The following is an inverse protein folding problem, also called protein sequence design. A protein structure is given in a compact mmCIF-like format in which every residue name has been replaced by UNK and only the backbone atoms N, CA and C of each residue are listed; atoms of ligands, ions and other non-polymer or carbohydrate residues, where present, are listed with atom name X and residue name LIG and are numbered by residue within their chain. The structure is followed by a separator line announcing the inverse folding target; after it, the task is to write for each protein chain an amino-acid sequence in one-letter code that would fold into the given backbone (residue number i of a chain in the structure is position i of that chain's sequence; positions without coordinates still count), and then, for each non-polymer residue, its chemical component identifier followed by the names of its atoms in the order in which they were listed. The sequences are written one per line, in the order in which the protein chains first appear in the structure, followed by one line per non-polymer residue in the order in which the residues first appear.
data_IF_238483382397
#
_entry.id   IF_238483382397
#
_cell.length_a   1.000
_cell.length_b   1.000
_cell.length_c   1.000
_cell.angle_alpha   90.00
_cell.angle_beta   90.00
_cell.angle_gamma   90.00
#
_symmetry.space_group_name_H-M   'P 1'
#
loop_
_entity.id
_entity.type
_entity.pdbx_description
1 polymer ?
#
# COMPACT_ATOMS: atom_id res chain seq x y z
N UNK A 1 -10.10 -1.10 1.24
CA UNK A 1 -9.23 0.03 1.82
C UNK A 1 -7.91 0.13 1.37
N UNK A 2 -7.15 1.11 0.92
CA UNK A 2 -5.77 0.93 0.57
C UNK A 2 -4.78 0.88 1.57
N UNK A 3 -3.72 0.35 1.64
CA UNK A 3 -2.72 0.79 3.00
C UNK A 3 -2.34 2.44 2.70
N UNK A 4 -2.30 2.98 1.63
CA UNK A 4 -2.02 4.86 1.33
C UNK A 4 -3.58 5.11 1.78
N UNK A 5 -4.82 4.58 1.47
CA UNK A 5 -5.69 5.14 2.34
C UNK A 5 -6.09 5.17 3.99
N UNK A 6 -5.02 4.10 4.59
CA UNK A 6 -5.06 3.90 5.78
C UNK A 6 -4.09 4.64 6.41
N UNK A 7 -2.45 4.71 5.73
CA UNK A 7 -1.98 6.15 5.97
C UNK A 7 -2.32 7.71 6.02
N UNK A 8 -2.71 7.27 4.93
CA UNK A 8 -3.15 9.27 4.67
C UNK A 8 -4.44 9.38 5.72
N UNK A 9 -5.47 8.57 6.12
CA UNK A 9 -6.28 8.70 7.51
C UNK A 9 -5.98 8.75 8.96
N UNK A 10 -4.79 8.01 8.77
CA UNK A 10 -4.21 7.87 10.11
C UNK A 10 -4.16 9.24 11.03
N UNK A 11 -3.65 9.20 12.25
CA UNK A 11 -3.01 10.72 13.33
C UNK A 11 -1.75 10.67 12.96
N UNK A 12 -0.95 10.09 12.32
CA UNK A 12 0.39 10.48 12.01
C UNK A 12 0.23 11.68 11.83
N UNK A 13 1.82 12.30 12.03
CA UNK A 13 2.46 13.55 11.35
C UNK A 13 2.60 13.54 9.73
N UNK A 14 2.48 14.79 8.83
CA UNK A 14 2.03 14.51 7.95
C UNK A 14 3.66 14.32 6.72
N UNK A 15 4.94 14.60 7.20
CA UNK A 15 5.75 13.62 7.29
C UNK A 15 6.28 12.51 7.50
N UNK A 16 5.60 11.35 8.26
CA UNK A 16 5.51 10.25 8.52
C UNK A 16 4.60 9.71 7.23
N UNK A 17 3.49 10.89 6.83
CA UNK A 17 3.10 10.17 6.02
C UNK A 17 3.23 9.89 4.64
N UNK A 18 3.79 11.19 4.75
CA UNK A 18 4.45 11.52 3.27
C UNK A 18 5.44 10.19 3.13
N UNK A 19 6.63 10.19 4.23
CA UNK A 19 7.59 9.20 3.81
C UNK A 19 7.31 7.72 3.81
N UNK A 20 5.95 7.53 4.05
CA UNK A 20 5.27 5.82 4.17
C UNK A 20 4.78 5.55 2.91
N UNK A 21 3.93 6.90 2.66
CA UNK A 21 3.25 6.56 1.21
C UNK A 21 4.57 6.52 -0.14
N UNK A 22 5.58 7.49 0.04
CA UNK A 22 6.25 7.19 -0.96
C UNK A 22 7.22 6.03 -0.76
N UNK A 23 7.16 5.03 0.24
CA UNK A 23 7.55 4.13 -0.04
C UNK A 23 7.09 2.70 0.01
N UNK A 24 5.45 3.51 0.30
CA UNK A 24 4.25 2.19 -0.08
C UNK A 24 4.60 2.18 -1.85
N UNK A 25 4.51 3.31 -2.65
CA UNK A 25 4.64 3.77 -3.89
C UNK A 25 5.45 3.01 -4.67
N UNK A 26 7.00 3.26 -4.15
CA UNK A 26 8.33 2.85 -4.61
C UNK A 26 8.38 1.29 -4.31
N UNK A 27 7.89 0.69 -3.49
CA UNK A 27 8.20 -0.92 -2.89
C UNK A 27 7.32 -1.51 -2.85
N UNK A 28 5.95 -1.54 -3.01
CA UNK A 28 4.72 -2.22 -2.72
C UNK A 28 4.54 -1.96 -1.48
N UNK A 29 2.97 -2.87 -1.22
CA UNK A 29 2.72 -3.44 -0.08
C UNK A 29 3.52 -4.19 0.41
N UNK A 30 4.79 -4.59 0.10
CA UNK A 30 5.62 -5.16 1.39
C UNK A 30 5.84 -5.69 2.45
N UNK A 31 6.13 -6.45 3.27
CA UNK A 31 5.86 -7.13 4.49
C UNK A 31 6.90 -6.39 5.16
N UNK A 32 8.06 -5.48 5.09
CA UNK A 32 8.50 -4.50 5.76
C UNK A 32 7.58 -2.99 5.63
N UNK A 33 7.69 -2.80 4.12
CA UNK A 33 6.81 -1.72 4.35
C UNK A 33 5.45 -1.73 5.35
N UNK A 34 4.85 -2.71 4.97
CA UNK A 34 4.08 -3.50 6.44
C UNK A 34 3.96 -3.26 7.56
N UNK A 35 4.87 -3.58 8.12
CA UNK A 35 5.82 -3.65 9.26
C UNK A 35 6.20 -2.08 9.85
N UNK A 36 6.55 -1.34 9.13
CA UNK A 36 7.19 -0.27 9.47
C UNK A 36 5.54 1.04 9.18
N UNK A 37 4.74 1.02 8.24
CA UNK A 37 3.73 1.14 8.47
C UNK A 37 2.77 1.05 10.16
N UNK A 38 2.82 -0.48 10.36
CA UNK A 38 2.18 -0.44 11.70
C UNK A 38 3.31 -0.29 12.81
N UNK A 39 4.51 -0.13 12.43
CA UNK A 39 5.43 0.47 13.70
C UNK A 39 5.30 1.90 14.48
N UNK A 40 4.89 2.79 12.83
CA UNK A 40 4.87 4.32 13.37
C UNK A 40 3.35 4.61 14.02
N UNK A 41 2.16 3.34 13.21
CA UNK A 41 0.98 3.58 13.95
C UNK A 41 0.86 3.00 15.44
N UNK A 42 1.41 1.91 15.92
CA UNK A 42 1.86 1.77 17.44
C UNK A 42 2.22 3.12 18.28
N UNK A 43 3.39 3.12 17.65
CA UNK A 43 4.58 4.55 18.19
C UNK A 43 3.60 5.83 18.60
N UNK A 44 2.68 6.19 17.60
CA UNK A 44 1.75 7.19 17.81
C UNK A 44 0.27 6.87 18.91
N UNK A 45 -0.12 5.71 19.03
CA UNK A 45 -0.67 4.89 19.77
C UNK A 45 0.06 5.11 21.45
N UNK A 46 0.96 4.31 21.43
CA UNK A 46 1.70 4.38 22.89
C UNK A 46 2.17 5.84 23.04
N UNK A 47 3.28 6.72 22.50
CA UNK A 47 2.93 8.30 22.83
C UNK A 47 1.84 9.28 23.28
N UNK A 48 0.02 8.56 22.95
CA UNK A 48 -0.46 9.59 22.84
C UNK A 48 -0.99 9.28 24.03
N UNK A 49 -1.11 7.28 25.23
CA UNK A 49 -0.90 7.26 26.46
C UNK A 49 0.24 8.28 27.50
N UNK A 50 1.31 7.75 26.85
CA UNK A 50 2.19 8.15 27.73
C UNK A 50 2.13 9.83 27.67
N UNK A 51 1.12 10.59 26.81
CA UNK A 51 1.06 11.99 27.05
C UNK A 51 -0.19 12.44 28.12
N UNK A 52 -1.09 11.34 28.05
CA UNK A 52 -2.13 11.60 28.99
C UNK A 52 -1.78 10.93 30.79
N UNK A 53 -0.89 10.05 30.99
CA UNK A 53 0.23 9.73 32.19
C UNK A 53 -0.89 8.26 32.56
N UNK A 54 -1.34 8.01 31.12
CA UNK A 54 -2.28 6.62 31.41
C UNK A 54 -0.76 5.27 31.01
N UNK A 55 -0.56 4.80 32.07
CA UNK A 55 -0.07 3.65 31.81
C UNK A 55 -0.77 2.34 31.18
N UNK A 56 -0.58 2.27 29.93
CA UNK A 56 -1.10 1.27 29.02
C UNK A 56 -1.02 -0.52 29.68
N UNK A 57 -2.16 -0.87 30.00
CA UNK A 57 -1.94 -2.30 30.17
C UNK A 57 -1.84 -3.04 29.20
N UNK A 58 -0.97 -3.40 28.86
CA UNK A 58 -0.61 -4.76 27.54
C UNK A 58 -1.02 -5.67 27.74
N UNK A 59 -2.26 -6.12 28.53
CA UNK A 59 -2.99 -7.66 29.19
C UNK A 59 -4.68 -7.01 29.16
N UNK A 60 -4.87 -5.23 29.18
CA UNK A 60 -5.99 -5.19 28.87
C UNK A 60 -6.67 -5.71 27.57
N UNK A 61 -7.90 -6.57 28.02
CA UNK A 61 -8.74 -6.70 26.71
C UNK A 61 -9.44 -5.83 25.50
N UNK A 62 -9.05 -4.61 25.75
CA UNK A 62 -9.61 -3.56 25.21
C UNK A 62 -8.36 -3.28 24.37
N UNK A 63 -6.92 -3.00 25.03
CA UNK A 63 -6.01 -3.05 24.15
C UNK A 63 -5.68 -3.84 23.49
N UNK A 64 -6.06 -5.12 23.75
CA UNK A 64 -5.39 -6.01 22.77
C UNK A 64 -6.67 -6.51 21.53
N UNK A 65 -7.70 -6.35 21.68
CA UNK A 65 -9.00 -5.96 21.15
C UNK A 65 -8.50 -5.03 19.55
N UNK A 66 -8.23 -4.04 20.15
CA UNK A 66 -7.92 -2.85 19.33
C UNK A 66 -6.55 -2.90 18.62
N UNK A 67 -5.63 -3.79 18.72
CA UNK A 67 -4.21 -4.56 18.24
C UNK A 67 -4.44 -5.09 17.50
N UNK A 68 -5.10 -6.38 17.93
CA UNK A 68 -5.89 -7.33 16.87
C UNK A 68 -6.71 -6.77 15.71
N UNK A 69 -7.79 -5.63 16.03
CA UNK A 69 -8.68 -5.42 15.04
C UNK A 69 -7.34 -4.65 14.03
N UNK A 70 -6.26 -4.05 14.58
CA UNK A 70 -5.59 -3.23 13.87
C UNK A 70 -4.92 -3.66 12.94
N UNK A 71 -4.42 -5.10 13.61
CA UNK A 71 -3.84 -6.14 12.47
C UNK A 71 -4.65 -6.39 11.76
N UNK A 72 -5.71 -6.45 11.66
CA UNK A 72 -6.43 -7.16 10.76
C UNK A 72 -7.02 -5.93 9.75
N UNK A 73 -7.14 -5.02 9.78
CA UNK A 73 -7.55 -4.09 9.32
C UNK A 73 -6.23 -3.98 8.12
N UNK A 74 -5.01 -3.60 8.78
CA UNK A 74 -3.60 -3.95 7.94
C UNK A 74 -3.46 -5.25 7.13
N UNK A 75 -4.09 -6.15 7.52
CA UNK A 75 -4.20 -7.34 6.77
C UNK A 75 -4.66 -7.48 5.73
N UNK A 76 -5.82 -6.96 6.02
CA UNK A 76 -6.65 -6.62 4.53
C UNK A 76 -6.08 -5.62 3.53
N UNK A 77 -5.84 -4.73 3.78
CA UNK A 77 -5.08 -3.52 2.97
C UNK A 77 -4.31 -3.70 2.41
N UNK A 78 -2.82 -4.90 2.81
CA UNK A 78 -2.11 -5.35 2.24
C UNK A 78 -2.54 -6.22 1.24
N UNK A 79 -3.86 -7.17 1.10
CA UNK A 79 -4.48 -8.24 0.72
C UNK A 79 -4.79 -7.28 -0.56
N UNK A 80 -5.42 -6.33 -0.76
CA UNK A 80 -6.27 -5.47 -1.36
C UNK A 80 -5.19 -4.74 -2.23
N UNK A 81 -4.10 -4.28 -1.87
CA UNK A 81 -3.28 -3.14 -2.35
C UNK A 81 -2.40 -4.57 -3.43
N UNK A 82 -2.03 -6.20 -2.98
CA UNK A 82 -1.02 -6.47 -3.25
C UNK A 82 -1.92 -7.31 -5.00
N UNK A 83 -3.78 -7.55 -4.86
CA UNK A 83 -4.46 -8.04 -5.64
C UNK A 83 -4.53 -6.59 -6.94
N UNK A 84 -4.93 -5.43 -6.28
CA UNK A 84 -4.77 -4.26 -7.25
C UNK A 84 -3.39 -4.23 -7.92
N UNK A 85 -2.25 -4.18 -7.87
CA UNK A 85 -1.11 -4.38 -8.22
C UNK A 85 -0.79 -5.44 -9.63
N UNK A 86 -1.09 -6.64 -8.65
CA UNK A 86 -1.12 -7.54 -9.90
C UNK A 86 -1.94 -7.50 -11.03
N UNK A 87 -3.40 -6.86 -10.46
CA UNK A 87 -4.30 -6.45 -12.02
C UNK A 87 -3.78 -5.51 -12.68
N UNK A 88 -3.07 -4.33 -12.27
CA UNK A 88 -2.50 -3.09 -13.18
C UNK A 88 -1.69 -3.83 -13.52
N UNK A 89 -0.15 -4.80 -13.01
CA UNK A 89 0.87 -5.36 -13.93
C UNK A 89 -0.38 -6.25 -14.86
N UNK A 90 -0.88 -7.06 -14.68
CA UNK A 90 -1.50 -7.57 -15.52
C UNK A 90 -2.13 -6.60 -17.09
N UNK A 91 -3.01 -5.63 -16.85
CA UNK A 91 -3.35 -4.86 -17.54
C UNK A 91 -2.33 -4.22 -18.30
N UNK A 92 -1.05 -3.54 -17.49
CA UNK A 92 -0.03 -2.80 -18.29
C UNK A 92 0.83 -3.85 -19.18
N UNK A 93 0.51 -5.19 -18.99
CA UNK A 93 1.06 -6.24 -20.05
C UNK A 93 0.01 -6.79 -20.98
N UNK A 94 -0.68 -6.14 -21.11
CA UNK A 94 -2.24 -6.61 -21.80
C UNK A 94 -1.64 -5.39 -22.96
N UNK A 95 -1.88 -4.06 -22.62
CA UNK A 95 -1.85 -2.42 -22.90
C UNK A 95 -0.31 -3.03 -23.87
N UNK A 96 0.74 -3.15 -23.41
CA UNK A 96 2.35 -3.35 -24.22
C UNK A 96 1.95 -4.27 -25.09
N UNK A 97 2.03 -6.01 -25.20
CA UNK A 97 1.26 -6.43 -26.12
C UNK A 97 0.36 -5.86 -27.18
N UNK A 98 -0.79 -5.23 -26.53
CA UNK A 98 -1.46 -4.79 -27.94
C UNK A 98 -0.62 -3.62 -29.12
N UNK A 99 0.04 -2.88 -27.89
CA UNK A 99 0.69 -1.85 -28.90
C UNK A 99 2.01 -2.59 -29.49
N UNK A 100 2.72 -3.61 -28.96
CA UNK A 100 3.62 -4.38 -29.88
C UNK A 100 2.76 -4.66 -31.46
N UNK A 101 1.52 -5.32 -31.03
CA UNK A 101 0.78 -6.06 -32.25
C UNK A 101 0.57 -4.76 -33.18
N UNK A 102 0.41 -3.61 -33.07
CA UNK A 102 -0.11 -2.64 -33.26
C UNK A 102 0.86 -1.90 -33.78
N UNK A 103 2.00 -1.58 -33.56
CA UNK A 103 3.25 -1.55 -34.09
C UNK A 103 3.72 -2.23 -35.50
N UNK A 104 3.57 -3.58 -34.97
CA UNK A 104 4.04 -4.68 -35.82
C UNK A 104 2.76 -4.88 -37.24
N UNK A 105 1.60 -4.62 -37.08
CA UNK A 105 0.69 -4.60 -37.97
C UNK A 105 1.33 -2.53 -38.73
N UNK A 106 1.37 -1.95 -38.31
CA UNK A 106 1.81 -0.08 -38.79
C UNK A 106 3.04 -0.94 -39.88
N UNK A 107 4.38 -1.20 -39.02
CA UNK A 107 5.24 -1.94 -39.88
C UNK A 107 4.74 -2.98 -41.08
N UNK A 108 4.22 -4.00 -41.26
CA UNK A 108 3.51 -4.67 -42.10
C UNK A 108 2.85 -3.49 -43.61
N UNK A 109 2.19 -2.44 -42.97
CA UNK A 109 1.31 -2.51 -43.68
C UNK A 109 2.64 -0.86 -44.28
N UNK A 110 3.53 -0.28 -43.61
CA UNK A 110 4.20 0.09 -44.43
C UNK A 110 4.95 -0.29 -45.60
N UNK A 111 5.57 -1.46 -45.02
CA UNK A 111 5.93 -2.54 -46.18
C UNK A 111 5.09 -2.92 -47.20
N UNK A 112 4.35 -3.31 -47.05
CA UNK A 112 3.02 -3.43 -48.17
C UNK A 112 2.83 -2.03 -49.23
N UNK A 113 3.24 -1.13 -48.35
CA UNK A 113 2.83 0.22 -49.22
C UNK A 113 3.85 0.80 -50.03
N UNK A 114 4.89 0.29 -49.50
CA UNK A 114 6.44 0.16 -50.63
C UNK A 114 6.86 -0.80 -51.65
N UNK A 115 5.47 -1.60 -52.07
CA UNK A 115 5.91 -2.51 -53.30
C UNK A 115 4.56 -2.19 -54.24
#
# INVERSE_FOLDING_TARGET
MSLIDIINSSPLADDQKTALVERVEAEGATPDVVADVRAALQEYIDGGFQTLGVEVDVNDPAVKAATEKMEQEIAAAEADFNDSMADIDAEAKAVQQAIVKDADKIQANMIKGQI
#
